data_IF_957963642950
#
_entry.id   IF_957963642950
#
_cell.length_a   1.000
_cell.length_b   1.000
_cell.length_c   1.000
_cell.angle_alpha   90.00
_cell.angle_beta   90.00
_cell.angle_gamma   90.00
#
_symmetry.space_group_name_H-M   'P 1'
#
loop_
_entity.id
_entity.type
_entity.pdbx_description
1 polymer ?
#
# COMPACT_ATOMS: atom_id res chain seq x y z
N UNK A 1 10.14 -1.76 -27.88
CA UNK A 1 10.15 -0.32 -27.07
C UNK A 1 10.75 -0.71 -25.68
N UNK A 2 11.16 0.01 -24.53
CA UNK A 2 11.76 -0.44 -23.37
C UNK A 2 10.51 0.52 -22.74
N UNK A 3 10.12 0.07 -21.31
CA UNK A 3 9.62 0.82 -20.58
C UNK A 3 9.93 1.66 -19.68
N UNK A 4 10.37 2.95 -19.46
CA UNK A 4 10.90 3.97 -18.63
C UNK A 4 10.48 4.27 -16.96
N UNK A 5 10.96 4.23 -16.25
CA UNK A 5 10.19 5.20 -14.91
C UNK A 5 10.62 6.59 -14.80
N UNK A 6 9.79 7.39 -14.51
CA UNK A 6 10.46 8.50 -14.47
C UNK A 6 10.41 9.15 -13.31
N UNK A 7 11.28 8.90 -12.29
CA UNK A 7 11.25 9.21 -10.65
C UNK A 7 12.32 10.22 -10.31
N UNK A 8 12.15 11.74 -10.83
CA UNK A 8 13.23 13.07 -10.59
C UNK A 8 14.10 13.22 -9.96
N UNK A 9 14.04 12.36 -8.93
CA UNK A 9 14.81 12.31 -7.52
C UNK A 9 15.42 11.40 -7.19
N UNK A 10 15.51 10.30 -8.20
CA UNK A 10 16.22 8.64 -8.18
C UNK A 10 17.60 9.05 -7.87
N UNK A 11 18.06 8.18 -7.48
CA UNK A 11 19.71 8.75 -7.13
C UNK A 11 20.82 7.04 -7.18
N UNK A 12 20.05 5.76 -7.85
CA UNK A 12 20.02 4.72 -7.67
C UNK A 12 20.00 3.97 -6.01
N UNK A 13 19.49 4.88 -5.04
CA UNK A 13 19.07 4.23 -4.40
C UNK A 13 17.93 3.58 -3.77
N UNK A 14 17.35 2.60 -3.13
CA UNK A 14 16.15 1.85 -2.86
C UNK A 14 15.28 3.46 -2.54
N UNK A 15 13.79 3.52 -2.90
CA UNK A 15 13.53 5.13 -2.98
C UNK A 15 12.53 4.43 -1.72
N UNK A 16 12.81 5.64 -0.97
CA UNK A 16 12.28 5.56 0.70
C UNK A 16 10.05 5.60 0.59
N UNK A 17 9.79 6.10 -0.40
CA UNK A 17 8.50 5.94 -0.77
C UNK A 17 7.72 4.77 -1.35
N UNK A 18 7.26 4.27 -0.67
CA UNK A 18 6.49 3.02 -1.07
C UNK A 18 5.76 2.73 -2.50
N UNK A 19 5.23 3.99 -2.82
CA UNK A 19 4.62 4.17 -4.01
C UNK A 19 5.78 3.87 -5.33
N UNK A 20 6.84 4.40 -5.20
CA UNK A 20 7.97 4.53 -6.14
C UNK A 20 8.98 3.06 -6.14
N UNK A 21 8.59 1.84 -4.89
CA UNK A 21 9.25 0.78 -4.88
C UNK A 21 8.19 0.18 -5.58
N UNK A 22 7.00 0.08 -4.95
CA UNK A 22 5.77 -0.89 -5.42
C UNK A 22 5.57 -0.66 -7.20
N UNK A 23 5.31 0.53 -7.83
CA UNK A 23 5.28 0.90 -9.08
C UNK A 23 6.40 0.98 -9.99
N UNK A 24 7.67 1.01 -9.23
CA UNK A 24 8.63 0.86 -10.38
C UNK A 24 9.77 0.14 -9.82
N UNK A 25 10.67 0.31 -9.10
CA UNK A 25 11.71 -0.49 -8.55
C UNK A 25 11.53 -1.77 -8.40
N UNK A 26 10.64 -2.40 -7.97
CA UNK A 26 10.40 -4.00 -7.79
C UNK A 26 10.07 -4.51 -8.91
N UNK A 27 9.03 -4.01 -9.58
CA UNK A 27 8.63 -4.66 -11.04
C UNK A 27 9.99 -4.38 -11.77
N UNK A 28 10.59 -3.78 -12.12
CA UNK A 28 11.98 -3.98 -12.62
C UNK A 28 12.61 -5.05 -12.42
N UNK A 29 12.52 -5.84 -11.84
CA UNK A 29 13.11 -7.04 -11.01
C UNK A 29 12.68 -8.30 -12.22
N UNK A 30 11.47 -8.49 -12.66
CA UNK A 30 10.49 -9.00 -13.45
C UNK A 30 10.62 -8.33 -14.90
N UNK A 31 11.09 -7.68 -15.35
CA UNK A 31 11.62 -6.74 -16.93
C UNK A 31 12.72 -7.15 -17.27
N UNK A 32 12.34 -6.32 -18.97
CA UNK A 32 13.68 -6.87 -19.57
C UNK A 32 15.17 -5.70 -19.35
N UNK A 33 15.58 -6.07 -19.44
CA UNK A 33 17.16 -5.32 -19.08
C UNK A 33 17.90 -3.77 -19.68
N UNK A 34 16.96 -3.57 -20.85
CA UNK A 34 16.70 -2.29 -21.48
C UNK A 34 15.67 -1.64 -20.85
N UNK A 35 14.75 -1.89 -19.85
CA UNK A 35 13.69 -1.42 -19.28
C UNK A 35 14.27 -0.50 -17.77
N UNK A 36 14.00 0.62 -17.30
CA UNK A 36 14.45 0.97 -16.02
C UNK A 36 14.23 2.52 -15.45
N UNK A 37 15.13 3.01 -14.38
CA UNK A 37 14.67 4.36 -13.74
C UNK A 37 15.44 5.80 -14.74
N UNK A 38 14.63 6.56 -15.19
CA UNK A 38 15.05 7.98 -15.52
C UNK A 38 14.73 8.57 -14.44
N UNK A 39 15.84 9.70 -14.55
CA UNK A 39 15.46 11.18 -13.37
C UNK A 39 15.37 12.08 -14.00
N UNK A 40 15.78 12.15 -15.31
CA UNK A 40 15.56 13.26 -16.22
C UNK A 40 14.73 12.97 -17.71
N UNK A 41 13.90 13.51 -17.72
CA UNK A 41 12.97 13.05 -19.27
C UNK A 41 13.30 12.97 -20.43
N UNK A 42 15.02 14.01 -20.79
CA UNK A 42 16.18 13.96 -21.87
C UNK A 42 16.35 13.05 -21.86
N UNK A 43 16.64 11.23 -21.16
CA UNK A 43 16.96 10.72 -21.31
C UNK A 43 16.16 9.86 -22.33
N UNK A 44 14.88 9.95 -22.20
CA UNK A 44 13.96 8.96 -22.46
C UNK A 44 14.23 9.16 -24.33
N UNK A 45 13.84 8.23 -25.67
CA UNK A 45 14.05 8.18 -26.78
C UNK A 45 12.18 7.60 -27.39
N UNK A 46 12.03 7.94 -28.64
CA UNK A 46 11.13 7.50 -29.41
C UNK A 46 10.71 6.64 -29.50
N UNK A 47 11.97 5.56 -29.11
CA UNK A 47 11.39 4.20 -29.06
C UNK A 47 11.22 4.36 -26.95
N UNK A 48 10.92 4.94 -26.28
CA UNK A 48 10.47 4.32 -24.99
C UNK A 48 8.86 4.68 -25.53
N UNK A 49 8.65 3.73 -24.00
CA UNK A 49 7.25 4.43 -22.82
C UNK A 49 7.81 4.89 -21.98
N UNK A 50 7.20 6.16 -21.38
CA UNK A 50 7.98 6.74 -20.20
C UNK A 50 6.10 6.71 -19.32
N UNK A 51 6.60 6.32 -17.84
CA UNK A 51 5.94 6.22 -16.60
C UNK A 51 5.96 7.07 -16.08
N UNK A 52 4.95 8.25 -15.81
CA UNK A 52 5.02 8.98 -15.18
C UNK A 52 4.22 8.86 -13.77
N UNK A 53 4.50 9.54 -12.76
CA UNK A 53 3.98 9.37 -11.51
C UNK A 53 3.35 10.33 -10.42
N UNK A 54 3.10 10.01 -9.77
CA UNK A 54 2.72 10.66 -8.68
C UNK A 54 3.15 12.54 -8.43
N UNK A 55 4.39 12.59 -8.65
CA UNK A 55 5.03 14.05 -8.89
C UNK A 55 4.82 14.80 -9.96
N UNK A 56 4.40 14.08 -11.14
CA UNK A 56 4.52 14.21 -12.37
C UNK A 56 3.67 15.85 -12.15
N UNK A 57 3.92 16.50 -13.96
CA UNK A 57 3.24 17.80 -13.81
C UNK A 57 2.87 17.91 -15.20
N UNK A 58 2.08 18.50 -16.07
CA UNK A 58 1.17 18.81 -17.06
C UNK A 58 2.69 18.59 -17.89
N UNK A 59 3.14 19.70 -17.90
CA UNK A 59 4.33 20.18 -19.03
C UNK A 59 5.36 18.72 -18.87
N UNK A 60 5.15 17.68 -18.10
CA UNK A 60 6.29 16.34 -18.38
C UNK A 60 5.71 15.53 -19.49
N UNK A 61 3.98 16.01 -19.47
CA UNK A 61 3.50 15.04 -20.32
C UNK A 61 3.48 15.83 -21.77
N UNK A 62 3.51 17.49 -21.75
CA UNK A 62 3.74 18.13 -23.50
C UNK A 62 4.96 17.55 -23.66
N UNK A 63 6.26 17.95 -23.01
CA UNK A 63 7.59 17.81 -23.51
C UNK A 63 7.52 16.02 -24.05
N UNK A 64 6.90 15.05 -23.65
CA UNK A 64 6.89 14.05 -24.22
C UNK A 64 6.54 13.60 -25.41
N UNK A 65 5.12 14.34 -25.44
CA UNK A 65 4.40 14.56 -26.42
C UNK A 65 5.37 15.16 -28.18
N UNK A 66 5.51 16.28 -27.72
CA UNK A 66 6.38 17.28 -28.67
C UNK A 66 7.29 16.38 -29.14
N UNK A 67 8.34 15.38 -28.69
CA UNK A 67 9.18 14.72 -28.68
C UNK A 67 8.81 13.34 -29.77
N UNK A 68 7.32 13.01 -29.95
CA UNK A 68 6.66 11.73 -29.93
C UNK A 68 7.14 10.65 -29.29
N UNK A 69 6.94 10.58 -28.03
CA UNK A 69 7.91 10.13 -27.06
C UNK A 69 6.27 9.38 -26.26
N UNK A 70 5.77 7.90 -26.37
CA UNK A 70 4.76 7.86 -25.41
C UNK A 70 4.60 7.52 -23.68
N UNK A 71 3.80 7.91 -23.37
CA UNK A 71 3.24 8.71 -21.92
C UNK A 71 2.55 7.59 -21.24
N UNK A 72 2.53 6.74 -20.29
CA UNK A 72 1.80 6.32 -19.52
C UNK A 72 1.66 7.36 -18.27
N UNK A 73 0.58 7.28 -17.43
CA UNK A 73 0.23 7.95 -16.24
C UNK A 73 -0.30 7.27 -15.34
N UNK A 74 0.92 6.92 -14.20
CA UNK A 74 -0.08 5.56 -13.16
C UNK A 74 -0.23 6.58 -11.83
N UNK A 75 -1.45 5.88 -11.42
CA UNK A 75 -2.37 6.44 -10.13
C UNK A 75 -2.52 5.43 -9.07
N UNK A 76 -1.81 5.39 -8.41
CA UNK A 76 -2.23 5.32 -7.65
C UNK A 76 -2.70 5.82 -5.58
N UNK A 77 -2.96 6.90 -6.04
CA UNK A 77 -3.82 7.28 -4.78
C UNK A 77 -4.71 8.47 -5.42
N UNK A 78 -5.87 8.36 -4.74
CA UNK A 78 -7.05 9.24 -5.11
C UNK A 78 -7.08 11.13 -4.70
N UNK A 79 -6.86 11.21 -6.52
CA UNK A 79 -6.88 13.09 -5.87
C UNK A 79 -8.04 13.93 -6.08
N UNK A 80 -9.21 13.11 -6.24
CA UNK A 80 -10.24 14.10 -6.53
C UNK A 80 -11.05 13.87 -5.31
N UNK A 81 -10.21 14.13 -3.69
CA UNK A 81 -10.82 14.02 -2.96
C UNK A 81 -11.36 15.30 -2.41
N UNK A 82 -12.76 15.30 -1.69
CA UNK A 82 -13.08 16.91 -1.26
C UNK A 82 -11.92 16.85 -0.01
N UNK A 83 -11.77 18.61 0.30
CA UNK A 83 -11.11 18.44 1.24
C UNK A 83 -10.78 20.25 1.36
N UNK A 84 -11.15 20.58 3.29
CA UNK A 84 -10.98 21.87 3.44
C UNK A 84 -9.27 22.29 2.90
N UNK A 85 -8.16 21.77 2.12
CA UNK A 85 -7.80 22.90 1.65
C UNK A 85 -7.85 23.79 0.87
N UNK A 86 -7.79 25.40 1.01
CA UNK A 86 -7.53 26.39 -0.30
C UNK A 86 -6.92 25.90 -1.18
N UNK A 87 -7.31 26.14 -2.41
CA UNK A 87 -6.95 25.82 -3.88
C UNK A 87 -6.42 24.44 -4.14
N UNK A 88 -6.74 23.14 -3.14
CA UNK A 88 -6.75 21.62 -3.46
C UNK A 88 -7.07 21.51 -4.81
N UNK A 89 -8.47 22.09 -5.28
CA UNK A 89 -8.91 21.79 -6.51
C UNK A 89 -7.90 22.61 -7.95
N UNK A 90 -7.74 23.43 -7.70
CA UNK A 90 -6.62 24.11 -8.19
C UNK A 90 -5.34 23.86 -8.47
N UNK A 91 -4.72 23.11 -7.54
CA UNK A 91 -3.03 23.11 -7.57
C UNK A 91 -3.01 21.68 -7.43
N UNK A 92 -3.85 20.65 -7.45
CA UNK A 92 -4.13 19.15 -7.33
C UNK A 92 -4.93 18.78 -8.84
N UNK A 93 -5.98 19.16 -8.44
CA UNK A 93 -7.33 18.17 -9.38
C UNK A 93 -7.00 19.01 -10.89
N UNK A 94 -7.02 19.85 -11.10
CA UNK A 94 -6.73 20.34 -12.73
C UNK A 94 -5.70 19.87 -12.86
N UNK A 95 -4.27 19.84 -12.88
CA UNK A 95 -3.50 19.60 -13.40
C UNK A 95 -3.48 17.82 -13.58
N UNK A 96 -3.69 17.26 -12.64
CA UNK A 96 -3.89 15.65 -12.31
C UNK A 96 -4.97 15.40 -13.90
N UNK A 97 -5.71 16.17 -13.77
CA UNK A 97 -6.85 15.64 -14.83
C UNK A 97 -6.26 16.03 -16.22
N UNK A 98 -5.71 17.42 -16.27
CA UNK A 98 -4.65 17.84 -17.47
C UNK A 98 -3.73 16.23 -18.02
N UNK A 99 -3.68 15.91 -16.91
CA UNK A 99 -2.34 14.77 -17.32
C UNK A 99 -2.91 13.49 -17.66
N UNK A 100 -4.09 12.68 -17.24
CA UNK A 100 -4.97 12.30 -17.46
C UNK A 100 -5.72 12.20 -18.57
N UNK A 101 -6.03 12.89 -19.21
CA UNK A 101 -6.50 13.89 -20.49
C UNK A 101 -5.52 13.24 -21.67
N UNK A 102 -4.18 13.84 -21.59
CA UNK A 102 -3.13 13.90 -22.34
C UNK A 102 -2.33 12.35 -22.46
N UNK A 103 -1.96 11.74 -20.89
CA UNK A 103 -1.61 10.99 -21.38
C UNK A 103 -2.04 9.47 -22.82
N UNK A 104 -1.41 8.69 -22.95
CA UNK A 104 -1.30 7.89 -23.73
C UNK A 104 -2.22 6.69 -23.46
N UNK A 105 -2.36 6.39 -22.40
CA UNK A 105 -2.76 5.56 -21.79
C UNK A 105 -2.80 5.86 -19.28
N UNK A 106 -3.92 5.08 -19.02
CA UNK A 106 -3.52 5.10 -17.66
C UNK A 106 -3.64 4.01 -17.09
N UNK A 107 -2.76 3.89 -15.93
CA UNK A 107 -2.48 2.72 -15.22
C UNK A 107 -2.92 3.04 -13.83
N UNK A 108 -3.58 1.76 -12.94
CA UNK A 108 -3.79 2.18 -11.70
C UNK A 108 -3.71 0.45 -10.71
N UNK A 109 -3.81 1.32 -9.72
CA UNK A 109 -3.87 -0.25 -8.51
C UNK A 109 -4.34 -1.52 -8.71
N UNK A 110 -6.21 -1.14 -8.44
CA UNK A 110 -7.12 -1.62 -8.32
C UNK A 110 -8.58 -1.56 -8.89
N UNK A 111 -9.62 -2.38 -9.32
CA UNK A 111 -11.13 -1.76 -9.81
C UNK A 111 -11.72 -0.34 -9.09
N UNK A 112 -11.35 -0.55 -8.06
CA UNK A 112 -12.42 1.31 -7.28
C UNK A 112 -11.59 2.46 -7.90
N UNK A 113 -10.10 2.44 -8.22
CA UNK A 113 -9.48 3.23 -8.53
C UNK A 113 -9.72 3.64 -9.97
N UNK A 114 -10.10 2.44 -11.03
CA UNK A 114 -9.92 2.38 -12.50
C UNK A 114 -11.85 3.37 -12.71
N UNK A 115 -12.67 2.63 -11.83
CA UNK A 115 -14.12 3.60 -11.54
C UNK A 115 -13.75 4.68 -11.04
N UNK A 116 -13.15 5.39 -10.14
CA UNK A 116 -13.16 6.34 -10.01
C UNK A 116 -12.43 7.68 -10.62
N UNK A 117 -11.20 7.00 -11.50
CA UNK A 117 -10.79 7.68 -12.58
C UNK A 117 -11.79 7.68 -13.85
N UNK A 118 -12.43 6.70 -14.25
CA UNK A 118 -13.63 6.79 -15.12
C UNK A 118 -14.74 8.01 -15.12
N UNK A 119 -14.98 8.10 -13.81
CA UNK A 119 -16.15 8.72 -13.68
C UNK A 119 -15.47 10.27 -13.40
N UNK A 120 -13.60 10.85 -12.74
CA UNK A 120 -13.72 12.24 -12.84
C UNK A 120 -13.11 12.37 -14.37
N UNK A 121 -12.73 11.44 -15.25
CA UNK A 121 -11.57 12.22 -16.25
C UNK A 121 -12.22 11.62 -17.52
N UNK A 122 -13.27 10.51 -17.69
CA UNK A 122 -14.08 9.71 -18.64
C UNK A 122 -12.46 9.05 -19.42
N UNK A 123 -11.78 8.57 -18.87
CA UNK A 123 -11.13 8.35 -19.20
C UNK A 123 -10.84 6.58 -18.97
N UNK A 124 -10.85 5.19 -19.58
CA UNK A 124 -10.01 4.28 -19.08
C UNK A 124 -9.12 3.88 -18.46
N UNK A 125 -8.54 2.98 -17.33
CA UNK A 125 -7.35 2.88 -17.30
C UNK A 125 -7.07 1.27 -17.23
N UNK A 126 -5.90 0.73 -17.24
CA UNK A 126 -5.54 -0.78 -16.83
C UNK A 126 -4.81 -0.68 -16.04
N UNK A 127 -5.52 -1.68 -14.97
CA UNK A 127 -5.16 -2.07 -13.97
C UNK A 127 -3.74 -3.14 -14.13
N UNK A 128 -2.62 -2.46 -13.09
CA UNK A 128 -1.59 -3.55 -12.46
C UNK A 128 -1.52 -3.41 -11.11
N UNK A 129 -1.67 -4.48 -10.59
CA UNK A 129 -1.38 -4.87 -8.96
C UNK A 129 -0.11 -4.40 -8.65
N UNK A 130 -0.14 -3.73 -7.19
CA UNK A 130 1.04 -3.98 -6.83
C UNK A 130 1.82 -5.75 -6.19
N UNK A 131 3.30 -5.37 -6.89
CA UNK A 131 4.08 -6.48 -6.21
C UNK A 131 3.98 -6.36 -4.53
N UNK A 132 4.59 -7.77 -4.17
CA UNK A 132 5.37 -7.81 -2.42
C UNK A 132 6.76 -7.19 -2.33
N UNK A 133 7.05 -6.83 -1.82
CA UNK A 133 8.41 -6.42 -1.24
C UNK A 133 9.25 -7.31 -0.11
N UNK A 134 8.41 -7.99 0.66
CA UNK A 134 8.83 -8.83 1.87
C UNK A 134 9.15 -10.00 1.25
N UNK A 135 10.35 -10.98 2.05
CA UNK A 135 10.62 -11.80 2.05
C UNK A 135 9.60 -13.36 2.11
N UNK A 136 9.38 -14.12 1.57
CA UNK A 136 8.84 -15.33 1.90
C UNK A 136 9.33 -15.85 2.86
N UNK A 137 8.34 -16.18 3.99
CA UNK A 137 8.80 -16.24 5.62
C UNK A 137 7.83 -17.76 5.48
N UNK A 138 8.31 -18.82 6.30
CA UNK A 138 7.51 -19.54 6.51
C UNK A 138 6.66 -19.56 7.80
N UNK A 139 5.36 -20.00 7.57
CA UNK A 139 4.86 -19.57 9.02
C UNK A 139 4.96 -19.86 10.02
N UNK A 140 5.41 -19.10 10.96
CA UNK A 140 5.56 -19.26 12.36
C UNK A 140 4.11 -19.10 13.43
N UNK A 141 3.80 -19.67 13.72
CA UNK A 141 2.28 -19.90 14.67
C UNK A 141 2.53 -20.43 15.91
N UNK A 142 3.61 -20.55 16.26
CA UNK A 142 4.08 -20.55 17.74
C UNK A 142 3.71 -19.19 19.13
N UNK A 143 2.61 -18.86 19.16
CA UNK A 143 2.32 -18.10 20.25
C UNK A 143 2.87 -18.14 21.35
N UNK A 144 4.05 -17.39 21.69
CA UNK A 144 4.11 -16.84 22.95
C UNK A 144 3.27 -16.73 24.31
N UNK A 145 3.92 -17.07 25.24
CA UNK A 145 2.57 -16.63 26.19
C UNK A 145 2.48 -14.88 26.70
N UNK A 146 2.82 -14.17 25.89
CA UNK A 146 3.19 -12.90 25.45
C UNK A 146 3.27 -12.59 24.29
N UNK A 147 1.63 -12.00 23.59
CA UNK A 147 1.88 -12.03 21.98
C UNK A 147 2.27 -10.74 21.37
N UNK A 148 3.11 -10.62 20.82
CA UNK A 148 4.19 -9.57 19.89
C UNK A 148 2.81 -8.69 18.72
N UNK A 149 2.71 -8.04 18.65
CA UNK A 149 1.16 -7.43 17.57
C UNK A 149 1.65 -6.05 16.98
N UNK A 150 1.87 -6.21 15.88
CA UNK A 150 2.53 -5.43 14.92
C UNK A 150 1.35 -4.53 14.37
N UNK A 151 1.54 -3.49 14.03
CA UNK A 151 0.99 -2.34 12.78
C UNK A 151 1.62 -1.02 12.58
N UNK A 152 1.76 -1.40 11.28
CA UNK A 152 2.56 -0.02 10.59
C UNK A 152 1.69 0.24 9.39
N UNK A 153 2.12 2.04 9.19
CA UNK A 153 1.54 2.54 8.29
C UNK A 153 1.15 4.26 8.13
N UNK A 154 0.31 5.12 7.79
CA UNK A 154 0.46 6.51 7.98
C UNK A 154 0.02 6.57 9.22
N UNK A 155 0.21 7.70 10.37
CA UNK A 155 -0.12 8.12 11.58
C UNK A 155 -0.93 8.75 11.14
N UNK A 156 -1.69 9.38 9.89
CA UNK A 156 -3.13 9.67 9.80
C UNK A 156 -3.99 8.48 9.95
N UNK A 157 -3.94 7.44 9.52
CA UNK A 157 -5.03 5.91 10.04
C UNK A 157 -4.57 5.54 11.52
N UNK A 158 -3.77 5.24 12.12
CA UNK A 158 -3.79 5.32 13.59
C UNK A 158 -4.11 6.34 14.20
N UNK A 159 -4.29 7.70 14.14
CA UNK A 159 -4.76 8.41 14.87
C UNK A 159 -6.49 8.35 14.53
N UNK A 160 -7.20 7.93 13.88
CA UNK A 160 -8.45 7.51 13.62
C UNK A 160 -9.13 6.65 14.78
N UNK A 161 -8.24 5.71 15.29
CA UNK A 161 -8.29 4.62 15.75
C UNK A 161 -8.87 5.07 17.32
N UNK A 162 -9.65 4.57 18.04
CA UNK A 162 -10.00 4.78 19.11
C UNK A 162 -9.00 3.44 20.19
N UNK A 163 -7.57 3.68 20.54
CA UNK A 163 -6.47 2.85 20.95
C UNK A 163 -6.90 2.72 22.46
N UNK A 164 -7.53 3.47 23.40
CA UNK A 164 -7.63 3.47 24.85
C UNK A 164 -8.51 2.46 24.88
N UNK A 165 -9.66 2.59 23.66
CA UNK A 165 -10.74 1.69 23.95
C UNK A 165 -10.50 0.08 23.28
N UNK A 166 -9.66 0.18 22.25
CA UNK A 166 -9.47 -0.89 21.99
C UNK A 166 -8.22 -1.77 22.62
N UNK A 167 -7.30 -1.16 23.39
CA UNK A 167 -6.55 -1.89 24.74
C UNK A 167 -7.38 -1.85 25.97
N UNK A 168 -7.92 -1.06 25.96
CA UNK A 168 -9.15 -2.13 26.92
C UNK A 168 -9.89 -3.31 27.01
N UNK A 169 -9.90 -3.42 26.20
CA UNK A 169 -10.60 -4.34 25.54
C UNK A 169 -9.87 -5.44 25.17
N UNK A 170 -8.61 -5.55 24.75
CA UNK A 170 -7.49 -6.32 24.30
C UNK A 170 -7.19 -6.87 26.47
N UNK A 171 -7.50 -6.17 27.54
CA UNK A 171 -6.93 -6.78 28.70
C UNK A 171 -7.15 -7.81 29.55
N UNK A 172 -7.62 -8.75 28.97
CA UNK A 172 -7.65 -10.22 29.18
C UNK A 172 -6.40 -10.89 28.32
N UNK A 173 -5.65 -10.15 26.94
CA UNK A 173 -4.52 -10.79 26.16
C UNK A 173 -3.07 -10.21 26.95
N UNK A 174 -2.06 -11.22 26.96
CA UNK A 174 -0.77 -10.70 27.83
C UNK A 174 -0.01 -10.06 26.00
N UNK A 175 0.14 -9.12 25.67
CA UNK A 175 0.53 -8.37 24.56
C UNK A 175 1.25 -7.32 24.64
N UNK A 176 1.95 -7.34 23.22
CA UNK A 176 2.46 -5.79 23.15
C UNK A 176 2.24 -5.49 21.75
N UNK A 177 2.02 -4.57 21.47
CA UNK A 177 1.23 -3.82 20.18
C UNK A 177 2.63 -2.73 20.11
N UNK A 178 3.15 -2.79 18.78
CA UNK A 178 4.06 -2.46 18.28
C UNK A 178 3.64 -1.85 17.00
N UNK A 179 3.61 0.19 17.08
CA UNK A 179 3.14 0.06 16.15
C UNK A 179 4.49 1.46 15.12
N UNK A 180 4.33 1.16 13.88
CA UNK A 180 5.45 1.40 12.99
C UNK A 180 4.76 3.31 12.33
N UNK A 181 5.32 4.39 12.18
CA UNK A 181 4.27 5.37 11.52
C UNK A 181 5.39 6.29 11.11
N UNK A 182 4.82 6.78 9.75
CA UNK A 182 5.84 8.20 9.24
C UNK A 182 5.70 9.10 9.25
N UNK A 183 5.30 9.49 10.76
CA UNK A 183 5.05 10.80 11.51
C UNK A 183 4.99 10.59 12.54
N UNK A 184 5.91 10.15 13.54
CA UNK A 184 5.58 10.14 15.18
C UNK A 184 5.27 11.82 15.66
N UNK A 185 6.47 12.59 15.46
CA UNK A 185 6.54 13.89 16.18
C UNK A 185 5.79 14.59 15.86
N UNK A 186 5.02 14.76 14.83
CA UNK A 186 3.78 15.70 14.70
C UNK A 186 2.51 15.12 15.74
N UNK A 187 2.36 13.93 16.01
CA UNK A 187 1.45 13.64 17.01
C UNK A 187 1.86 12.94 18.01
N UNK A 188 3.19 13.28 18.50
CA UNK A 188 3.57 13.26 19.82
C UNK A 188 2.88 13.57 20.79
N UNK A 189 1.89 14.67 21.01
CA UNK A 189 0.87 15.53 21.87
C UNK A 189 0.26 14.50 22.10
N UNK A 190 -0.67 13.97 21.21
CA UNK A 190 -1.83 13.13 20.90
C UNK A 190 -1.58 12.12 21.99
N UNK A 191 -0.34 11.47 21.47
CA UNK A 191 0.24 9.95 21.67
C UNK A 191 0.66 10.03 23.29
N UNK A 192 1.14 10.69 23.69
CA UNK A 192 2.04 11.02 25.34
C UNK A 192 0.78 10.72 26.16
N UNK A 193 -0.23 11.10 26.41
CA UNK A 193 -1.26 10.21 27.51
C UNK A 193 -1.54 8.98 27.16
N UNK A 194 -1.89 8.39 25.93
CA UNK A 194 -1.85 7.15 25.42
C UNK A 194 -0.78 6.18 25.77
N UNK A 195 0.26 6.03 25.49
CA UNK A 195 1.59 5.89 26.12
C UNK A 195 1.94 6.17 27.38
N UNK A 196 1.33 6.64 28.49
CA UNK A 196 1.09 6.80 29.97
C UNK A 196 0.12 5.75 30.39
N UNK A 197 -1.12 6.10 29.66
CA UNK A 197 -1.81 4.67 30.20
C UNK A 197 -1.58 3.26 30.35
N UNK A 198 -1.11 3.06 28.52
CA UNK A 198 -1.05 1.57 28.14
C UNK A 198 0.45 1.31 27.98
N UNK A 199 1.44 1.01 29.07
CA UNK A 199 2.60 0.44 28.92
C UNK A 199 3.22 -0.44 28.07
N UNK A 200 2.15 -1.48 27.29
CA UNK A 200 1.78 -2.13 26.22
C UNK A 200 2.31 -2.11 24.61
N UNK A 201 1.96 -0.42 24.74
CA UNK A 201 1.79 0.05 23.00
C UNK A 201 3.41 0.49 23.27
N UNK A 202 3.73 0.53 22.04
CA UNK A 202 4.97 1.03 21.70
C UNK A 202 4.84 1.29 20.33
N UNK A 203 5.36 2.96 19.75
CA UNK A 203 5.62 4.06 19.07
C UNK A 203 6.96 3.74 18.12
N UNK A 204 7.10 3.35 16.88
CA UNK A 204 8.38 3.29 16.40
C UNK A 204 8.00 4.49 15.31
N UNK A 205 9.09 5.48 14.86
CA UNK A 205 9.43 6.16 13.71
C UNK A 205 9.57 5.03 12.23
N UNK A 206 9.10 5.52 11.40
CA UNK A 206 9.15 4.44 10.10
C UNK A 206 10.85 4.52 9.61
N UNK A 207 10.94 2.87 9.25
CA UNK A 207 12.22 3.01 8.95
C UNK A 207 12.24 1.40 8.21
N UNK A 208 12.38 1.49 7.13
CA UNK A 208 12.26 0.40 6.03
C UNK A 208 12.70 -0.72 6.66
N UNK A 209 13.81 -0.83 6.76
CA UNK A 209 14.52 -2.47 7.50
C UNK A 209 14.09 -2.50 8.37
N UNK A 210 13.73 -1.56 9.50
CA UNK A 210 13.16 -2.08 10.86
C UNK A 210 11.78 -2.22 10.75
N UNK A 211 11.37 -1.90 9.76
CA UNK A 211 9.70 -2.60 9.39
C UNK A 211 9.73 -3.94 8.75
N UNK A 212 10.65 -4.60 8.15
CA UNK A 212 11.17 -5.80 7.69
C UNK A 212 11.20 -6.86 8.83
N UNK A 213 12.18 -6.11 9.79
CA UNK A 213 12.37 -6.77 10.94
C UNK A 213 11.30 -7.04 11.54
N UNK A 214 10.69 -6.49 12.13
CA UNK A 214 9.51 -6.28 12.89
C UNK A 214 8.21 -6.84 12.46
N UNK A 215 8.11 -6.84 11.24
CA UNK A 215 7.34 -8.19 10.62
C UNK A 215 7.73 -9.07 10.54
N UNK A 216 8.91 -9.27 10.74
CA UNK A 216 9.90 -11.06 10.91
C UNK A 216 9.16 -11.22 12.33
N UNK A 217 9.48 -10.49 13.15
CA UNK A 217 9.17 -10.66 14.62
C UNK A 217 8.16 -10.88 15.50
N UNK A 218 7.38 -10.22 14.72
CA UNK A 218 5.91 -10.24 15.43
C UNK A 218 5.53 -11.55 15.10
N UNK A 219 3.99 -11.66 16.04
CA UNK A 219 3.28 -12.80 16.38
C UNK A 219 1.81 -12.56 15.25
N UNK A 220 1.75 -11.34 15.17
CA UNK A 220 -0.10 -11.20 14.40
C UNK A 220 0.39 -9.78 13.64
N UNK A 221 -0.18 -9.48 12.60
CA UNK A 221 -0.35 -8.42 12.07
C UNK A 221 -1.62 -7.81 11.91
N UNK A 222 -1.88 -6.57 12.81
CA UNK A 222 -2.70 -5.73 12.72
C UNK A 222 -3.35 -4.60 12.16
N UNK A 223 -3.92 -4.71 11.18
CA UNK A 223 -4.29 -3.52 10.33
C UNK A 223 -6.10 -3.03 10.40
N UNK A 224 -6.02 -2.09 11.35
CA UNK A 224 -7.48 -1.33 11.59
C UNK A 224 -7.37 -0.08 10.46
N UNK A 225 -8.08 0.03 9.83
CA UNK A 225 -8.48 1.02 9.09
C UNK A 225 -9.97 1.62 9.12
N UNK A 226 -9.78 2.53 9.75
CA UNK A 226 -11.31 3.16 10.53
C UNK A 226 -11.05 4.54 9.38
N UNK A 227 -12.60 4.65 9.17
CA UNK A 227 -12.98 5.93 8.06
C UNK A 227 -14.01 7.00 9.03
N UNK A 228 -13.44 8.00 9.40
CA UNK A 228 -14.53 9.00 9.88
C UNK A 228 -15.61 10.02 9.29
N UNK A 229 -15.05 9.99 8.33
CA UNK A 229 -16.25 10.25 7.16
C UNK A 229 -15.98 9.48 5.56
N UNK A 230 -17.23 9.82 4.76
CA UNK A 230 -17.61 9.22 3.67
C UNK A 230 -16.29 9.49 2.65
N UNK A 231 -15.48 10.50 2.51
CA UNK A 231 -14.17 10.98 1.90
C UNK A 231 -13.25 10.15 2.16
N UNK A 232 -12.99 10.24 3.49
CA UNK A 232 -12.20 9.29 4.24
C UNK A 232 -12.17 7.51 3.53
N UNK A 233 -13.34 7.34 3.42
CA UNK A 233 -13.78 6.17 3.57
C UNK A 233 -13.71 5.87 1.29
N UNK A 234 -13.80 6.64 0.66
CA UNK A 234 -13.30 6.75 -0.56
C UNK A 234 -11.91 6.67 -0.64
N UNK A 235 -11.48 7.47 0.24
CA UNK A 235 -9.77 7.32 -0.01
C UNK A 235 -9.33 6.04 0.64
N UNK A 236 -9.97 5.39 1.15
CA UNK A 236 -9.54 4.05 1.84
C UNK A 236 -9.75 3.22 0.60
N UNK A 237 -11.23 3.17 0.37
CA UNK A 237 -10.88 2.02 -1.00
C UNK A 237 -10.77 1.28 -1.72
N UNK A 238 -9.83 2.55 -2.47
CA UNK A 238 -8.97 2.85 -3.47
C UNK A 238 -7.26 2.53 -3.30
N UNK A 239 -7.21 2.11 -2.02
CA UNK A 239 -6.02 1.84 -1.51
C UNK A 239 -5.46 0.47 -1.55
N UNK A 240 -3.78 0.18 -2.23
CA UNK A 240 -3.63 -0.77 -2.69
C UNK A 240 -3.26 -1.51 -1.36
N UNK A 241 -3.07 -2.93 -2.04
CA UNK A 241 -2.92 -4.34 -1.09
C UNK A 241 -2.34 -4.59 -0.08
N UNK A 242 -1.00 -3.53 -0.77
CA UNK A 242 0.77 -3.72 -0.35
C UNK A 242 0.94 -4.47 1.40
N UNK A 243 0.28 -3.69 2.23
CA UNK A 243 0.23 -4.05 4.25
C UNK A 243 -0.35 -5.48 3.88
N UNK A 244 -1.36 -6.39 3.54
CA UNK A 244 -1.26 -7.56 3.38
C UNK A 244 -1.36 -8.34 3.06
N UNK A 245 -0.52 -8.53 1.98
CA UNK A 245 0.38 -8.64 1.11
C UNK A 245 1.88 -9.11 1.57
N UNK A 246 2.47 -8.07 2.19
CA UNK A 246 3.73 -8.15 2.82
C UNK A 246 3.60 -9.11 4.07
N UNK A 247 1.96 -8.92 5.06
CA UNK A 247 2.19 -9.75 6.00
C UNK A 247 2.03 -10.57 5.67
N UNK A 248 1.57 -11.48 4.93
CA UNK A 248 0.91 -13.06 4.45
C UNK A 248 2.51 -13.65 4.28
N UNK A 249 2.92 -12.70 2.90
CA UNK A 249 4.29 -13.35 2.33
C UNK A 249 5.41 -13.42 3.43
N UNK A 250 5.30 -12.13 4.38
CA UNK A 250 6.46 -12.70 5.77
C UNK A 250 5.56 -13.82 6.63
N UNK A 251 4.65 -15.23 6.22
CA UNK A 251 4.49 -15.68 7.44
C UNK A 251 3.42 -15.60 8.31
N UNK A 252 2.67 -14.05 8.19
CA UNK A 252 1.79 -13.68 9.51
C UNK A 252 0.74 -13.61 9.58
N UNK A 253 0.11 -14.10 10.79
CA UNK A 253 -1.48 -14.16 9.93
C UNK A 253 -1.68 -12.62 10.36
N UNK A 254 -3.09 -12.18 9.49
CA UNK A 254 -3.47 -11.01 9.50
C UNK A 254 -4.76 -10.64 10.48
N UNK A 255 -5.33 -9.58 11.04
CA UNK A 255 -6.20 -9.19 11.49
C UNK A 255 -6.59 -7.51 10.74
N UNK A 256 -7.70 -7.57 10.08
CA UNK A 256 -7.56 -5.91 9.39
C UNK A 256 -9.41 -6.33 9.06
N UNK A 257 -10.10 -5.07 8.35
CA UNK A 257 -11.19 -5.23 8.44
C UNK A 257 -11.47 -4.28 6.81
N UNK A 258 -12.96 -5.10 5.69
CA UNK A 258 -13.02 -5.04 4.51
C UNK A 258 -12.95 -3.50 3.62
N UNK A 259 -12.58 -2.28 4.96
CA UNK A 259 -12.56 -0.91 4.71
C UNK A 259 -11.55 -0.66 3.19
N UNK A 260 -10.92 -1.42 2.92
CA UNK A 260 -9.92 -1.49 1.33
C UNK A 260 -10.31 -2.74 0.86
N UNK A 261 -11.04 -2.02 -0.55
CA UNK A 261 -11.70 -2.75 -1.73
C UNK A 261 -10.63 -3.83 -1.86
N UNK A 262 -9.22 -3.49 -2.30
CA UNK A 262 -8.14 -4.12 -2.64
C UNK A 262 -8.06 -5.28 -1.88
N UNK A 263 -8.43 -5.50 -0.52
CA UNK A 263 -8.33 -6.59 0.76
C UNK A 263 -8.68 -7.88 0.21
N UNK A 264 -10.31 -7.66 -0.47
CA UNK A 264 -11.34 -8.32 -0.21
C UNK A 264 -10.92 -9.67 -0.80
N UNK A 265 -9.88 -9.63 -1.80
CA UNK A 265 -9.45 -11.16 -2.47
C UNK A 265 -8.72 -11.98 -1.37
N UNK A 266 -7.90 -11.28 -0.30
CA UNK A 266 -7.32 -11.94 0.94
C UNK A 266 -8.68 -12.37 2.27
N UNK A 267 -9.13 -12.20 2.12
CA UNK A 267 -10.26 -12.59 2.70
C UNK A 267 -10.44 -14.61 3.34
N UNK A 268 -9.87 -15.34 2.01
CA UNK A 268 -9.95 -16.51 2.37
C UNK A 268 -8.38 -17.01 3.26
N UNK A 269 -7.36 -15.66 3.03
CA UNK A 269 -6.54 -15.85 4.15
C UNK A 269 -6.20 -15.10 5.35
N UNK A 270 -6.87 -14.22 5.35
CA UNK A 270 -6.55 -13.35 6.57
C UNK A 270 -8.01 -13.25 7.85
N UNK A 271 -7.81 -12.55 9.08
CA UNK A 271 -9.38 -12.63 9.84
C UNK A 271 -9.87 -11.27 9.52
N UNK A 272 -10.91 -11.36 8.68
CA UNK A 272 -12.05 -9.68 8.94
C UNK A 272 -13.01 -9.84 9.16
N UNK A 273 -12.62 -8.39 10.04
CA UNK A 273 -13.66 -7.94 11.20
C UNK A 273 -14.59 -7.01 10.94
N UNK A 274 -15.75 -6.25 11.34
CA UNK A 274 -16.23 -4.81 11.37
C UNK A 274 -15.17 -4.10 12.20
N UNK A 275 -15.62 -2.73 11.72
CA UNK A 275 -15.13 -1.79 12.90
C UNK A 275 -15.99 -1.78 13.70
N UNK A 276 -15.60 -2.81 14.98
CA UNK A 276 -15.84 -2.88 15.91
C UNK A 276 -14.89 -3.22 16.88
N UNK A 277 -14.33 -2.30 18.04
CA UNK A 277 -13.39 -2.99 18.72
C UNK A 277 -13.37 -4.36 19.85
N UNK A 278 -14.99 -4.66 20.29
CA UNK A 278 -15.24 -5.81 20.58
C UNK A 278 -14.67 -7.16 19.25
N UNK A 279 -15.51 -6.71 18.58
CA UNK A 279 -14.93 -8.02 17.25
C UNK A 279 -13.71 -8.27 17.18
N UNK A 280 -12.84 -7.10 17.20
CA UNK A 280 -11.26 -6.78 17.42
C UNK A 280 -10.78 -8.15 18.14
N UNK A 281 -11.00 -7.26 19.73
CA UNK A 281 -10.41 -8.21 20.53
C UNK A 281 -11.08 -9.89 20.17
N UNK A 282 -12.22 -9.95 19.86
CA UNK A 282 -12.63 -11.17 19.55
C UNK A 282 -11.95 -12.29 18.69
N UNK A 283 -11.46 -11.30 17.59
CA UNK A 283 -10.77 -12.26 16.34
C UNK A 283 -9.42 -12.47 17.14
N UNK A 284 -9.07 -11.32 18.17
CA UNK A 284 -7.64 -12.09 18.37
C UNK A 284 -7.89 -13.10 19.37
N UNK A 285 -8.79 -13.13 20.43
CA UNK A 285 -8.82 -14.08 21.04
C UNK A 285 -9.17 -16.02 20.33
N UNK A 286 -10.11 -15.53 19.17
CA UNK A 286 -10.13 -16.78 18.51
C UNK A 286 -9.03 -17.41 17.59
N UNK A 287 -8.05 -16.16 17.04
CA UNK A 287 -7.20 -16.67 16.33
C UNK A 287 -5.97 -17.02 16.75
N UNK A 288 -5.74 -17.12 18.30
CA UNK A 288 -4.53 -17.68 19.50
C UNK A 288 -5.32 -18.75 20.12
N UNK A 289 -6.52 -19.16 20.06
CA UNK A 289 -7.43 -20.47 20.57
C UNK A 289 -7.49 -21.14 19.10
N UNK A 290 -6.95 -20.65 17.77
CA UNK A 290 -7.72 -21.55 16.94
C UNK A 290 -6.15 -22.78 16.43
N UNK A 291 -6.67 -23.94 15.92
CA UNK A 291 -5.47 -24.88 15.66
C UNK A 291 -4.60 -24.00 14.41
N UNK A 292 -3.27 -24.44 15.33
CA UNK A 292 -2.07 -24.08 14.05
C UNK A 292 -1.88 -24.56 12.60
N UNK A 293 -2.23 -25.66 12.62
CA UNK A 293 -2.06 -26.46 11.52
C UNK A 293 -3.29 -25.38 10.66
N UNK A 294 -4.29 -25.02 10.86
CA UNK A 294 -5.12 -24.38 10.28
C UNK A 294 -4.65 -22.97 9.95
N UNK A 295 -4.41 -22.44 10.78
CA UNK A 295 -3.42 -20.68 10.37
C UNK A 295 -2.92 -21.25 9.61
N UNK A 296 -1.74 -22.22 10.07
CA UNK A 296 -0.57 -22.33 8.86
C UNK A 296 -0.72 -22.44 7.61
N UNK A 297 -1.59 -23.73 7.08
CA UNK A 297 -2.42 -23.80 5.73
C UNK A 297 -2.87 -22.61 5.30
N UNK A 298 -3.72 -21.99 5.86
CA UNK A 298 -4.10 -20.23 5.15
C UNK A 298 -3.27 -18.88 4.79
N UNK A 299 -2.00 -19.48 5.83
CA UNK A 299 -1.07 -18.75 5.38
C UNK A 299 -0.36 -18.86 4.11
N UNK A 300 -0.23 -20.44 4.12
CA UNK A 300 0.85 -21.06 2.99
C UNK A 300 -0.42 -21.03 1.76
N UNK A 301 -1.55 -20.73 1.71
CA UNK A 301 -2.48 -20.53 0.70
C UNK A 301 -2.62 -19.08 -0.08
N UNK A 302 -2.23 -18.47 0.93
CA UNK A 302 -2.01 -16.68 0.89
C UNK A 302 -1.23 -16.61 0.38
N UNK A 303 0.30 -17.09 0.56
CA UNK A 303 1.38 -17.19 0.20
C UNK A 303 1.79 -17.44 -1.37
N UNK A 304 0.85 -18.53 -1.38
CA UNK A 304 0.99 -18.87 -2.95
C UNK A 304 -0.14 -18.27 -3.87
N UNK A 305 -1.19 -17.79 -3.46
CA UNK A 305 -1.94 -16.57 -4.14
C UNK A 305 -0.87 -15.42 -4.33
N UNK A 306 -0.38 -14.91 -3.44
CA UNK A 306 0.47 -13.87 -4.03
C UNK A 306 1.69 -14.32 -4.93
N UNK A 307 2.34 -15.16 -4.87
CA UNK A 307 3.22 -15.26 -5.55
C UNK A 307 2.47 -15.60 -6.82
N UNK A 308 1.05 -16.28 -7.20
CA UNK A 308 0.72 -16.03 -8.69
C UNK A 308 0.44 -14.69 -8.98
N UNK A 309 -0.30 -13.76 -8.45
CA UNK A 309 -0.86 -12.72 -8.93
C UNK A 309 -0.21 -11.12 -8.32
N UNK A 310 1.02 -11.49 -7.89
CA UNK A 310 1.35 -10.00 -6.95
C UNK A 310 3.28 -10.67 -7.03
N UNK A 311 3.62 -11.52 -7.80
CA UNK A 311 5.20 -11.69 -7.83
C UNK A 311 5.65 -10.37 -8.93
N UNK A 312 6.87 -9.75 -8.37
CA UNK A 312 7.34 -9.09 -9.17
C UNK A 312 8.14 -9.35 -10.62
N UNK A 313 7.86 -10.87 -10.77
CA UNK A 313 7.87 -11.04 -12.29
C UNK A 313 6.48 -11.46 -12.83
N UNK A 314 5.45 -11.65 -12.54
CA UNK A 314 4.25 -11.22 -12.64
C UNK A 314 3.72 -9.75 -13.24
N UNK A 315 3.83 -9.29 -12.07
CA UNK A 315 3.83 -7.52 -12.22
C UNK A 315 4.84 -6.86 -13.59
N UNK A 316 6.15 -7.20 -13.40
CA UNK A 316 6.49 -6.83 -14.62
C UNK A 316 6.12 -7.60 -15.85
N UNK A 317 5.83 -8.26 -16.00
CA UNK A 317 5.00 -8.83 -17.46
C UNK A 317 3.68 -8.20 -17.75
N UNK A 318 3.23 -7.75 -16.69
CA UNK A 318 2.04 -6.72 -17.03
C UNK A 318 2.27 -5.67 -17.35
N UNK A 319 3.98 -4.94 -16.88
CA UNK A 319 3.90 -3.79 -17.41
C UNK A 319 4.59 -3.92 -18.92
N UNK A 320 4.84 -4.82 -19.32
CA UNK A 320 5.45 -5.50 -20.69
C UNK A 320 4.59 -5.01 -21.54
N UNK A 321 3.35 -6.19 -21.13
CA UNK A 321 2.39 -6.07 -21.83
C UNK A 321 1.97 -5.01 -22.49
N UNK A 322 1.90 -3.96 -21.64
CA UNK A 322 1.33 -2.44 -21.79
C UNK A 322 1.63 -1.81 -22.88
N UNK A 323 2.78 -2.09 -23.36
CA UNK A 323 3.61 -2.01 -25.02
C UNK A 323 1.96 -1.99 -25.85
N UNK A 324 1.52 -3.04 -26.17
CA UNK A 324 0.66 -3.73 -26.99
C UNK A 324 -0.94 -2.96 -26.79
N UNK A 325 -0.69 -2.28 -26.13
CA UNK A 325 -2.44 -1.13 -25.56
C UNK A 325 -2.00 0.17 -25.77
N UNK A 326 -0.86 0.15 -25.89
CA UNK A 326 -0.49 2.27 -25.79
C UNK A 326 0.43 2.27 -27.49
#
# INVERSE_FOLDING_TARGET
MSIKFFIPDYNNEVPKRASRRFRATIPLKGMRTNDGVINDLSQATTNDIVVLAKKSKPNDVYYLKERNIKCVYDICDNKWRKTSVINWYQKIVIPHNEICKNADAIVTTCQSMRELILENVNKDSIIINDPYEADKLEPNINFKKKIIIFNFGNSKHFSRVDWNLFLDKMSNIDFELHCMLDRIRKFEVIYKPLLQRHKNLFLHEYDYDKQKEMIKNCDIVFLPIVTLSPDQALDVKVKSPNRIIDAIQSGKPVITNASVESYKPFMPFADFVNIDYEEYARAFLNLINRKKEFIHNRIVEGQNYIEQYHSPEVIGKQWIELENKV
#
